data_IF_307649861511
#
_entry.id   IF_307649861511
#
_cell.length_a   1.000
_cell.length_b   1.000
_cell.length_c   1.000
_cell.angle_alpha   90.00
_cell.angle_beta   90.00
_cell.angle_gamma   90.00
#
_symmetry.space_group_name_H-M   'P 1'
#
loop_
_entity.id
_entity.type
_entity.pdbx_description
1 polymer ?
#
# COMPACT_ATOMS: atom_id res chain seq x y z
N UNK A 1 -10.54 -23.58 -38.99
CA UNK A 1 -11.28 -22.90 -37.71
C UNK A 1 -10.54 -23.88 -37.04
N UNK A 2 -9.80 -23.03 -35.86
CA UNK A 2 -9.15 -23.26 -34.65
C UNK A 2 -9.93 -23.77 -33.80
N UNK A 3 -9.73 -24.86 -33.34
CA UNK A 3 -10.99 -25.71 -32.19
C UNK A 3 -9.91 -25.00 -30.86
N UNK A 4 -10.32 -24.31 -30.17
CA UNK A 4 -9.80 -24.07 -28.49
C UNK A 4 -10.41 -25.16 -27.95
N UNK A 5 -9.56 -26.27 -28.14
CA UNK A 5 -9.52 -27.19 -27.36
C UNK A 5 -10.04 -27.06 -25.28
N UNK A 6 -10.87 -27.32 -25.04
CA UNK A 6 -10.96 -26.62 -23.49
C UNK A 6 -10.12 -26.95 -22.95
N UNK A 7 -9.02 -26.22 -22.01
CA UNK A 7 -7.64 -26.71 -21.74
C UNK A 7 -7.86 -27.73 -20.43
N UNK A 8 -9.51 -27.45 -19.81
CA UNK A 8 -10.07 -28.02 -18.49
C UNK A 8 -10.37 -29.67 -18.92
N UNK A 9 -10.30 -30.53 -20.23
CA UNK A 9 -10.59 -31.56 -21.01
C UNK A 9 -9.27 -32.49 -20.82
N UNK A 10 -8.54 -31.89 -20.18
CA UNK A 10 -7.03 -32.94 -20.27
C UNK A 10 -7.13 -32.87 -18.32
N UNK A 11 -8.15 -32.36 -17.35
CA UNK A 11 -7.88 -32.78 -15.99
C UNK A 11 -8.65 -33.35 -15.61
N UNK A 12 -9.05 -34.29 -14.16
CA UNK A 12 -9.43 -35.40 -13.50
C UNK A 12 -11.12 -34.52 -13.51
N UNK A 13 -12.12 -34.80 -13.56
CA UNK A 13 -13.31 -34.00 -13.43
C UNK A 13 -13.59 -33.77 -12.07
N UNK A 14 -12.48 -34.57 -11.29
CA UNK A 14 -12.76 -34.30 -9.14
C UNK A 14 -11.80 -33.20 -9.38
N UNK A 15 -10.71 -32.83 -9.90
CA UNK A 15 -9.75 -31.57 -9.52
C UNK A 15 -9.91 -30.80 -10.50
N UNK A 16 -10.76 -30.59 -11.23
CA UNK A 16 -11.58 -29.45 -11.45
C UNK A 16 -12.69 -28.85 -10.95
N UNK A 17 -13.54 -29.71 -10.60
CA UNK A 17 -14.50 -29.43 -9.29
C UNK A 17 -14.01 -29.00 -8.20
N UNK A 18 -13.14 -29.54 -7.47
CA UNK A 18 -12.36 -28.93 -6.32
C UNK A 18 -11.67 -27.21 -6.69
N UNK A 19 -10.90 -27.17 -7.66
CA UNK A 19 -10.64 -26.27 -8.23
C UNK A 19 -11.46 -25.07 -8.42
N UNK A 20 -12.73 -25.00 -8.81
CA UNK A 20 -13.97 -24.57 -9.17
C UNK A 20 -14.65 -23.26 -7.82
N UNK A 21 -14.59 -24.87 -6.69
CA UNK A 21 -15.36 -24.39 -5.18
C UNK A 21 -13.68 -23.54 -4.74
N UNK A 22 -12.73 -23.74 -5.36
CA UNK A 22 -11.55 -23.11 -4.42
C UNK A 22 -11.79 -21.23 -4.75
N UNK A 23 -11.76 -21.60 -6.27
CA UNK A 23 -12.10 -19.98 -7.08
C UNK A 23 -13.38 -19.40 -6.62
N UNK A 24 -14.36 -20.17 -6.40
CA UNK A 24 -15.69 -19.54 -6.08
C UNK A 24 -15.77 -18.87 -4.40
N UNK A 25 -14.73 -19.71 -3.81
CA UNK A 25 -14.52 -18.88 -2.63
C UNK A 25 -13.42 -17.66 -2.03
N UNK A 26 -12.77 -17.67 -3.88
CA UNK A 26 -11.82 -16.62 -3.03
C UNK A 26 -12.45 -15.53 -3.88
N UNK A 27 -13.55 -15.38 -4.63
CA UNK A 27 -14.38 -14.64 -5.03
C UNK A 27 -15.25 -14.14 -4.39
N UNK A 28 -16.05 -14.76 -3.13
CA UNK A 28 -16.76 -14.77 -2.48
C UNK A 28 -15.66 -13.26 -0.95
N UNK A 29 -14.62 -14.36 -0.98
CA UNK A 29 -13.60 -13.38 0.30
C UNK A 29 -13.07 -11.95 -0.76
N UNK A 30 -12.57 -12.01 -1.92
CA UNK A 30 -12.51 -11.05 -2.40
C UNK A 30 -13.61 -9.87 -2.37
N UNK A 31 -14.58 -10.03 -3.02
CA UNK A 31 -15.91 -9.23 -2.27
C UNK A 31 -15.88 -8.75 -1.00
N UNK A 32 -16.15 -9.57 -0.28
CA UNK A 32 -15.96 -9.07 1.07
C UNK A 32 -14.96 -8.25 1.67
N UNK A 33 -13.65 -8.62 0.92
CA UNK A 33 -12.10 -7.55 1.56
C UNK A 33 -12.73 -6.15 0.96
N UNK A 34 -13.31 -6.02 -0.25
CA UNK A 34 -13.61 -4.92 -0.99
C UNK A 34 -15.18 -4.03 -0.49
N UNK A 35 -15.93 -4.74 -0.08
CA UNK A 35 -16.57 -3.73 1.09
C UNK A 35 -16.28 -3.31 2.04
N UNK A 36 -15.60 -4.30 3.04
CA UNK A 36 -14.66 -3.79 4.27
C UNK A 36 -13.56 -2.71 4.06
N UNK A 37 -12.92 -2.73 3.01
CA UNK A 37 -12.07 -1.64 2.63
C UNK A 37 -12.71 -0.37 2.26
N UNK A 38 -14.00 -0.24 1.67
CA UNK A 38 -14.65 0.92 1.65
C UNK A 38 -15.19 1.33 2.72
N UNK A 39 -16.17 0.68 3.58
CA UNK A 39 -16.00 1.21 4.78
C UNK A 39 -15.15 1.65 6.10
N UNK A 40 -14.19 0.86 5.99
CA UNK A 40 -12.60 1.49 6.47
C UNK A 40 -12.42 2.67 5.85
N UNK A 41 -12.34 2.83 4.61
CA UNK A 41 -11.65 4.74 3.61
C UNK A 41 -12.46 5.14 4.23
N UNK A 42 -14.06 4.88 4.46
CA UNK A 42 -14.71 6.15 4.82
C UNK A 42 -14.79 7.03 6.35
N UNK A 43 -14.67 5.73 6.98
CA UNK A 43 -14.25 5.76 8.50
C UNK A 43 -13.38 6.63 8.51
N UNK A 44 -11.60 6.22 7.92
CA UNK A 44 -10.61 7.05 8.00
C UNK A 44 -10.80 8.43 7.44
N UNK A 45 -11.85 8.43 6.52
CA UNK A 45 -12.01 10.25 5.86
C UNK A 45 -12.44 11.12 7.56
N UNK A 46 -13.50 10.47 7.75
CA UNK A 46 -13.65 11.07 8.53
C UNK A 46 -12.68 11.36 10.01
N UNK A 47 -12.67 10.65 10.46
CA UNK A 47 -11.00 10.42 11.55
C UNK A 47 -10.00 11.34 11.22
N UNK A 48 -9.54 10.91 9.82
CA UNK A 48 -8.01 12.01 9.70
C UNK A 48 -8.15 12.68 9.14
N UNK A 49 -9.14 13.06 8.29
CA UNK A 49 -8.90 14.23 6.98
C UNK A 49 -10.48 15.63 7.95
N UNK A 50 -11.70 15.03 8.78
CA UNK A 50 -12.36 15.83 9.11
C UNK A 50 -12.24 15.97 10.74
N UNK A 51 -12.01 15.32 11.58
CA UNK A 51 -11.87 15.33 13.28
C UNK A 51 -10.30 15.43 13.34
N UNK A 52 -9.77 15.24 13.05
CA UNK A 52 -8.39 15.06 13.47
C UNK A 52 -7.80 16.21 13.42
N UNK A 53 -7.75 17.06 12.03
CA UNK A 53 -7.32 18.37 11.88
C UNK A 53 -7.83 19.61 13.57
N UNK A 54 -9.36 19.71 13.36
CA UNK A 54 -10.00 20.13 14.40
C UNK A 54 -9.62 19.79 15.71
N UNK A 55 -9.57 18.75 15.95
CA UNK A 55 -9.07 18.44 17.35
C UNK A 55 -7.76 18.39 17.53
N UNK A 56 -6.64 18.56 17.18
CA UNK A 56 -5.19 18.79 17.00
C UNK A 56 -5.20 20.61 16.84
N UNK A 57 -5.83 21.42 16.19
CA UNK A 57 -5.83 22.45 16.20
C UNK A 57 -6.18 22.88 17.43
N UNK A 58 -7.43 22.87 17.95
CA UNK A 58 -7.86 22.89 19.05
C UNK A 58 -6.75 22.91 20.32
N UNK A 59 -6.34 21.56 20.54
CA UNK A 59 -5.47 21.05 21.18
C UNK A 59 -4.06 22.02 21.16
N UNK A 60 -3.39 22.25 19.86
CA UNK A 60 -2.02 22.95 19.99
C UNK A 60 -2.46 24.93 20.38
N UNK A 61 -3.53 25.20 20.04
CA UNK A 61 -3.73 26.75 20.11
C UNK A 61 -4.39 26.83 22.13
N UNK A 62 -4.78 25.76 22.31
CA UNK A 62 -4.87 26.10 23.48
C UNK A 62 -4.11 25.15 24.87
N UNK A 63 -2.85 24.85 24.24
CA UNK A 63 -1.45 24.22 24.93
C UNK A 63 -2.22 23.08 25.37
N UNK A 64 -2.82 22.26 25.12
CA UNK A 64 -3.63 20.88 25.73
C UNK A 64 -2.62 19.58 25.23
N UNK A 65 -2.45 19.02 25.93
CA UNK A 65 -1.28 17.72 25.48
C UNK A 65 -1.88 16.91 25.67
N UNK A 66 -2.61 16.42 26.79
CA UNK A 66 -3.42 15.08 27.14
C UNK A 66 -4.95 15.28 27.91
N UNK A 67 -5.78 14.28 26.62
CA UNK A 67 -7.45 14.81 26.98
C UNK A 67 -7.32 13.24 27.27
N UNK A 68 -8.16 13.41 29.39
CA UNK A 68 -8.52 11.49 29.37
C UNK A 68 -9.99 12.19 29.51
N UNK A 69 -10.72 11.07 28.92
CA UNK A 69 -12.37 10.80 28.65
C UNK A 69 -12.66 9.22 28.96
N UNK A 70 -13.65 9.34 29.53
CA UNK A 70 -14.04 8.15 30.22
C UNK A 70 -14.06 6.58 29.61
N UNK A 71 -14.13 7.34 27.96
CA UNK A 71 -13.67 5.78 27.01
C UNK A 71 -12.05 6.03 26.44
N UNK A 72 -11.38 6.79 26.80
CA UNK A 72 -9.70 6.29 26.71
C UNK A 72 -9.14 7.97 26.52
N UNK A 73 -7.91 7.74 26.58
CA UNK A 73 -7.00 8.87 26.46
C UNK A 73 -6.30 9.56 25.25
N UNK A 74 -7.08 10.59 25.00
CA UNK A 74 -6.29 11.36 23.87
C UNK A 74 -4.46 12.05 24.00
N UNK A 75 -3.87 11.99 23.27
CA UNK A 75 -1.97 12.47 23.25
C UNK A 75 -1.97 13.09 22.09
N UNK A 76 -1.89 14.48 21.86
CA UNK A 76 -1.07 15.36 20.66
C UNK A 76 0.34 14.79 20.94
N UNK A 77 0.75 13.97 20.32
CA UNK A 77 1.94 13.54 19.92
C UNK A 77 2.57 14.12 18.46
N UNK A 78 3.64 15.61 18.91
CA UNK A 78 4.74 15.73 17.52
C UNK A 78 5.59 14.33 17.03
N UNK A 79 5.19 14.15 15.98
CA UNK A 79 6.01 13.36 15.62
C UNK A 79 7.11 13.83 14.19
N UNK A 80 8.45 13.34 14.22
CA UNK A 80 9.52 13.99 13.55
C UNK A 80 10.23 12.91 12.41
N UNK A 81 9.60 13.03 11.68
CA UNK A 81 9.92 11.63 10.76
C UNK A 81 10.86 11.89 9.34
N UNK A 82 11.68 11.22 9.67
CA UNK A 82 12.51 11.76 8.33
C UNK A 82 11.96 11.50 6.81
N UNK A 83 12.00 12.80 5.97
CA UNK A 83 11.22 12.05 4.85
C UNK A 83 11.75 10.91 4.12
N UNK A 84 11.19 10.26 3.87
CA UNK A 84 11.34 9.47 2.94
C UNK A 84 12.40 8.97 1.75
N UNK A 85 13.44 8.46 1.31
CA UNK A 85 14.19 8.55 0.10
C UNK A 85 13.67 7.97 -1.03
N UNK A 86 14.32 9.31 -1.85
CA UNK A 86 13.48 9.62 -3.32
C UNK A 86 14.78 10.12 -3.94
N UNK A 87 14.01 9.89 -5.19
CA UNK A 87 15.69 10.60 -6.32
C UNK A 87 16.88 11.45 -5.70
N UNK A 88 15.71 13.11 -5.54
CA UNK A 88 16.74 14.14 -5.15
C UNK A 88 17.85 13.88 -4.34
N UNK A 89 16.80 13.34 -2.84
CA UNK A 89 17.91 13.08 -1.32
C UNK A 89 18.77 11.97 -1.72
N UNK A 90 19.03 11.08 -2.77
CA UNK A 90 19.69 10.12 -3.40
C UNK A 90 21.14 10.93 -3.85
N UNK A 91 20.65 11.87 -4.68
CA UNK A 91 21.91 12.30 -5.57
C UNK A 91 22.25 13.41 -4.45
N UNK A 92 21.44 14.36 -3.92
CA UNK A 92 22.00 15.05 -3.22
C UNK A 92 23.08 14.51 -2.02
N UNK A 93 23.11 13.53 -1.42
CA UNK A 93 23.70 12.72 -0.99
C UNK A 93 24.75 11.88 -1.18
N UNK A 94 24.82 11.39 -2.02
CA UNK A 94 26.19 11.34 -3.44
C UNK A 94 26.79 12.39 -3.90
N UNK A 95 26.27 13.35 -4.23
CA UNK A 95 26.98 14.18 -4.55
C UNK A 95 28.20 14.76 -3.52
N UNK A 96 27.76 15.10 -2.16
CA UNK A 96 28.66 15.02 -0.88
C UNK A 96 30.19 14.41 -1.30
N UNK A 97 29.82 13.03 -2.06
CA UNK A 97 31.33 12.09 -1.72
C UNK A 97 31.55 11.68 -3.22
N UNK A 98 30.80 12.20 -4.28
CA UNK A 98 30.93 11.73 -5.49
C UNK A 98 31.02 13.43 -6.19
N UNK A 99 32.11 13.93 -6.94
CA UNK A 99 32.10 14.88 -7.56
C UNK A 99 32.23 15.24 -8.92
N UNK A 100 32.13 13.70 -9.41
CA UNK A 100 32.27 13.41 -10.89
C UNK A 100 30.45 13.04 -11.29
N UNK A 101 30.39 14.14 -12.23
CA UNK A 101 28.49 14.17 -12.96
C UNK A 101 28.21 13.01 -13.31
N UNK A 102 29.04 12.81 -13.80
CA UNK A 102 28.55 11.40 -14.93
C UNK A 102 28.31 10.07 -14.11
N UNK A 103 29.50 10.25 -13.19
CA UNK A 103 29.62 8.84 -12.26
C UNK A 103 27.93 9.01 -11.66
N UNK A 104 27.70 10.16 -10.75
CA UNK A 104 26.96 10.47 -10.17
C UNK A 104 25.41 9.87 -10.99
N UNK A 105 25.27 10.52 -11.97
CA UNK A 105 24.36 9.98 -12.91
C UNK A 105 24.29 8.67 -13.04
N UNK A 106 24.76 8.00 -13.42
CA UNK A 106 25.25 6.64 -13.65
C UNK A 106 24.94 5.90 -12.34
N UNK A 107 25.55 6.16 -10.89
CA UNK A 107 25.33 5.81 -9.30
C UNK A 107 23.58 5.80 -8.95
N UNK A 108 23.13 7.02 -9.51
CA UNK A 108 21.71 7.76 -9.50
C UNK A 108 20.69 6.63 -10.51
N UNK A 109 20.84 6.29 -10.90
CA UNK A 109 20.74 5.28 -12.34
C UNK A 109 20.70 3.86 -11.73
N UNK A 110 21.63 3.53 -11.60
CA UNK A 110 21.45 2.29 -11.36
C UNK A 110 20.79 2.03 -9.43
N UNK A 111 20.92 2.67 -8.95
CA UNK A 111 20.45 2.29 -7.54
C UNK A 111 18.63 2.51 -7.82
N UNK A 112 17.73 3.46 -8.89
CA UNK A 112 16.77 3.16 -9.02
C UNK A 112 16.40 2.56 -10.15
N UNK A 113 17.19 1.68 -10.91
CA UNK A 113 16.55 0.72 -12.13
C UNK A 113 17.21 -0.39 -12.33
N UNK A 114 18.46 -0.90 -11.11
CA UNK A 114 19.21 -2.16 -11.29
C UNK A 114 18.37 -2.93 -10.18
N UNK A 115 17.30 -2.54 -9.58
CA UNK A 115 16.51 -3.22 -8.03
C UNK A 115 16.37 -4.76 -9.17
N UNK A 116 16.05 -5.70 -8.46
CA UNK A 116 15.78 -7.12 -9.04
C UNK A 116 14.28 -7.07 -8.75
N UNK A 117 14.02 -7.79 -10.32
CA UNK A 117 12.64 -8.35 -10.79
C UNK A 117 12.12 -9.17 -10.59
N UNK A 118 11.50 -9.10 -8.96
CA UNK A 118 10.64 -10.26 -8.54
C UNK A 118 9.46 -10.75 -9.24
N UNK A 119 9.60 -11.66 -10.13
CA UNK A 119 8.46 -12.05 -10.82
C UNK A 119 7.42 -12.32 -9.83
N UNK A 120 5.82 -12.45 -9.38
CA UNK A 120 4.81 -13.09 -8.42
C UNK A 120 3.92 -13.07 -9.43
N UNK A 121 3.39 -14.32 -9.22
CA UNK A 121 1.86 -14.07 -9.60
C UNK A 121 0.77 -13.75 -9.02
N UNK A 122 -0.26 -13.25 -9.43
CA UNK A 122 -1.45 -13.07 -8.52
C UNK A 122 -2.42 -13.03 -9.19
N UNK A 123 -3.56 -13.53 -8.32
CA UNK A 123 -4.79 -13.28 -8.67
C UNK A 123 -5.59 -11.99 -9.28
N UNK A 124 -6.02 -11.44 -10.30
CA UNK A 124 -6.73 -10.34 -10.17
C UNK A 124 -8.14 -10.55 -11.15
N UNK A 125 -8.99 -10.07 -10.42
CA UNK A 125 -10.43 -9.79 -10.62
C UNK A 125 -10.36 -8.98 -11.84
N UNK A 126 -11.26 -9.38 -12.86
CA UNK A 126 -11.12 -8.50 -14.01
C UNK A 126 -12.86 -8.00 -13.57
N UNK A 127 -12.72 -6.86 -14.55
CA UNK A 127 -14.38 -6.00 -14.52
C UNK A 127 -15.03 -6.57 -15.58
#
# INVERSE_FOLDING_TARGET
MNNIMNPFEKIPSNEIQFFKEKVQLWLKVDNQISELQTKLKELKKVRDKELEPQITHFMTNNNVTDLNMDHGRLRCQERKTKKGLNKHNIRENLSKYLTEQDKLDEAVNTILQEREVVVKYKLKKLK
#
